data_IF_369487525637
#
_entry.id   IF_369487525637
#
_cell.length_a   1.000
_cell.length_b   1.000
_cell.length_c   1.000
_cell.angle_alpha   90.00
_cell.angle_beta   90.00
_cell.angle_gamma   90.00
#
_symmetry.space_group_name_H-M   'P 1'
#
loop_
_entity.id
_entity.type
_entity.pdbx_description
1 polymer ?
#
# COMPACT_ATOMS: atom_id res chain seq x y z
N UNK A 1 -4.66 -16.07 10.58
CA UNK A 1 -4.93 -15.11 9.19
C UNK A 1 -3.43 -14.65 9.06
N UNK A 2 -2.96 -14.41 7.65
CA UNK A 2 -1.72 -14.20 7.52
C UNK A 2 -1.97 -12.58 7.46
N UNK A 3 -0.84 -11.99 8.40
CA UNK A 3 -0.93 -10.31 8.49
C UNK A 3 -1.11 -9.64 7.13
N UNK A 4 -1.94 -8.49 7.45
CA UNK A 4 -1.96 -7.86 6.14
C UNK A 4 -0.50 -7.21 4.89
N UNK A 5 0.28 -6.29 6.12
CA UNK A 5 1.11 -6.13 5.13
C UNK A 5 2.09 -7.40 4.43
N UNK A 6 2.37 -8.55 5.17
CA UNK A 6 3.14 -9.71 4.52
C UNK A 6 2.26 -9.91 3.09
N UNK A 7 1.19 -9.61 3.07
CA UNK A 7 0.22 -10.69 2.08
C UNK A 7 0.73 -9.07 0.80
N UNK A 8 0.72 -7.85 1.35
CA UNK A 8 1.46 -6.79 0.44
C UNK A 8 2.96 -6.70 -0.06
N UNK A 9 3.86 -7.13 0.85
CA UNK A 9 4.76 -7.11 0.57
C UNK A 9 5.28 -8.56 -0.22
N UNK A 10 4.72 -9.68 -0.28
CA UNK A 10 5.13 -10.50 -1.13
C UNK A 10 4.40 -10.29 -2.90
N UNK A 11 3.29 -9.48 -2.57
CA UNK A 11 2.79 -8.70 -4.14
C UNK A 11 3.65 -7.52 -5.01
N UNK A 12 4.39 -6.49 -4.00
CA UNK A 12 5.09 -5.91 -4.10
C UNK A 12 6.42 -6.82 -4.99
N UNK A 13 7.16 -7.55 -4.08
CA UNK A 13 8.03 -8.50 -5.00
C UNK A 13 7.79 -9.43 -5.99
N UNK A 14 6.55 -9.58 -6.23
CA UNK A 14 6.30 -10.34 -7.76
C UNK A 14 6.22 -9.69 -8.72
N UNK A 15 5.63 -8.39 -8.33
CA UNK A 15 5.70 -6.93 -9.55
C UNK A 15 6.97 -6.54 -9.53
N UNK A 16 7.72 -6.25 -8.75
CA UNK A 16 9.06 -5.81 -8.70
C UNK A 16 10.33 -6.80 -9.67
N UNK A 17 10.20 -8.23 -9.35
CA UNK A 17 10.56 -9.30 -10.29
C UNK A 17 10.01 -9.54 -11.42
N UNK A 18 8.58 -8.91 -11.61
CA UNK A 18 8.12 -8.57 -13.27
C UNK A 18 8.54 -7.64 -13.95
N UNK A 19 9.09 -6.79 -13.45
CA UNK A 19 9.24 -5.32 -14.18
C UNK A 19 10.96 -5.04 -14.27
N UNK A 20 11.70 -6.45 -13.71
CA UNK A 20 13.06 -5.95 -13.82
C UNK A 20 13.35 -6.81 -14.78
N UNK A 21 12.92 -7.49 -15.32
CA UNK A 21 12.71 -7.85 -16.85
C UNK A 21 12.13 -7.53 -18.34
N UNK A 22 11.72 -6.01 -17.71
CA UNK A 22 11.40 -4.79 -18.41
C UNK A 22 12.13 -4.18 -19.38
N UNK A 23 12.46 -3.71 -20.28
CA UNK A 23 13.42 -2.72 -21.22
C UNK A 23 13.57 -1.98 -20.19
N UNK A 24 14.43 -0.63 -20.65
CA UNK A 24 14.36 0.40 -19.42
C UNK A 24 12.96 1.76 -19.83
N UNK A 25 12.12 1.84 -21.01
CA UNK A 25 11.64 2.79 -21.12
C UNK A 25 10.37 1.54 -21.67
N UNK A 26 9.80 0.98 -20.68
CA UNK A 26 8.03 0.37 -21.48
C UNK A 26 7.25 0.84 -21.66
N UNK A 27 6.34 0.58 -22.63
CA UNK A 27 5.20 1.41 -23.65
C UNK A 27 4.16 1.41 -22.05
N UNK A 28 3.22 1.84 -22.83
CA UNK A 28 2.13 2.38 -22.46
C UNK A 28 1.06 1.56 -21.80
N UNK A 29 1.27 0.10 -22.45
CA UNK A 29 0.29 -1.36 -22.01
C UNK A 29 1.02 -1.66 -21.15
N UNK A 30 2.14 -1.94 -20.65
CA UNK A 30 3.02 -2.21 -19.73
C UNK A 30 3.01 -1.29 -18.15
N UNK A 31 2.73 0.15 -18.73
CA UNK A 31 2.88 0.99 -17.55
C UNK A 31 1.15 1.08 -16.84
N UNK A 32 -0.06 0.96 -17.82
CA UNK A 32 -1.00 0.43 -17.51
C UNK A 32 -1.41 -0.48 -16.44
N UNK A 33 -0.85 -1.54 -17.44
CA UNK A 33 -0.82 -2.55 -15.91
C UNK A 33 -0.38 -2.63 -14.94
N UNK A 34 0.78 -2.03 -14.85
CA UNK A 34 1.84 -1.65 -13.61
C UNK A 34 0.60 -0.95 -12.81
N UNK A 35 0.20 0.34 -13.14
CA UNK A 35 -0.32 0.89 -12.28
C UNK A 35 -1.86 0.83 -11.65
N UNK A 36 -1.94 -0.35 -12.35
CA UNK A 36 -3.60 -1.66 -12.04
C UNK A 36 -2.73 -2.24 -10.80
N UNK A 37 -2.19 -2.84 -10.90
CA UNK A 37 -1.64 -3.96 -9.94
C UNK A 37 -1.14 -3.18 -8.60
N UNK A 38 -0.21 -2.05 -9.33
CA UNK A 38 0.18 -1.46 -7.86
C UNK A 38 -0.70 -0.33 -6.84
N UNK A 39 -1.66 -0.09 -7.41
CA UNK A 39 -2.80 0.96 -6.85
C UNK A 39 -3.97 -0.06 -6.33
N UNK A 40 -4.19 -1.45 -6.75
CA UNK A 40 -4.58 -2.76 -6.06
C UNK A 40 -4.28 -3.31 -4.88
N UNK A 41 -2.59 -3.26 -4.91
CA UNK A 41 -1.79 -3.74 -3.98
C UNK A 41 -2.24 -2.85 -2.87
N UNK A 42 -1.75 -1.44 -2.74
CA UNK A 42 -2.05 -0.40 -1.63
C UNK A 42 -3.06 -0.48 -1.50
N UNK A 43 -4.55 -0.62 -2.07
CA UNK A 43 -5.94 -0.57 -1.95
C UNK A 43 -6.02 -1.50 -0.70
N UNK A 44 -5.91 -2.86 -1.43
CA UNK A 44 -6.00 -3.92 -0.39
C UNK A 44 -5.52 -3.94 1.26
N UNK A 45 -4.19 -3.70 0.99
CA UNK A 45 -3.80 -3.45 2.40
C UNK A 45 -4.28 -2.13 3.08
N UNK A 46 -4.82 -1.39 2.58
CA UNK A 46 -5.18 -0.40 3.44
C UNK A 46 -7.12 -0.85 3.42
N UNK A 47 -7.65 -1.12 2.97
CA UNK A 47 -8.88 -1.86 2.99
C UNK A 47 -8.48 -2.94 4.42
N UNK A 48 -7.97 -3.77 4.43
CA UNK A 48 -7.25 -4.89 5.76
C UNK A 48 -6.92 -3.89 6.95
N UNK A 49 -6.37 -3.37 6.86
CA UNK A 49 -5.27 -2.24 7.86
C UNK A 49 -6.36 -1.40 8.24
N UNK A 50 -7.40 -0.36 7.81
CA UNK A 50 -8.23 0.16 8.22
C UNK A 50 -9.48 -0.63 8.42
N UNK A 51 -10.12 -1.40 7.75
CA UNK A 51 -11.65 -1.94 7.66
C UNK A 51 -12.21 -0.83 6.75
N UNK A 52 -11.59 -0.24 5.33
CA UNK A 52 -12.93 0.48 4.74
C UNK A 52 -13.02 -0.65 3.44
N UNK A 53 -13.58 -0.32 2.39
CA UNK A 53 -13.62 -0.44 1.19
C UNK A 53 -12.71 0.00 0.12
N UNK A 54 -11.63 0.34 0.77
CA UNK A 54 -10.77 1.19 -0.51
C UNK A 54 -10.61 0.72 -1.82
N UNK A 55 -10.68 -0.50 -2.68
CA UNK A 55 -10.78 -1.04 -3.67
C UNK A 55 -11.68 -0.30 -4.71
N UNK A 56 -13.33 -0.06 -3.84
CA UNK A 56 -14.35 0.17 -4.39
C UNK A 56 -14.55 1.62 -3.76
N UNK A 57 -13.60 2.42 -3.57
CA UNK A 57 -13.27 3.96 -3.19
C UNK A 57 -12.52 4.78 -4.18
N UNK A 58 -12.94 5.67 -5.12
CA UNK A 58 -12.27 6.12 -6.05
C UNK A 58 -10.95 7.40 -5.18
N UNK A 59 -9.99 7.53 -5.78
CA UNK A 59 -8.76 8.60 -5.26
C UNK A 59 -9.21 9.46 -3.94
N UNK A 60 -10.24 10.48 -4.96
CA UNK A 60 -11.10 11.46 -4.34
C UNK A 60 -11.50 11.29 -2.49
N UNK A 61 -12.28 9.64 -2.84
CA UNK A 61 -13.10 9.38 -1.71
C UNK A 61 -12.18 8.59 -0.76
N UNK A 62 -10.78 8.40 -0.61
CA UNK A 62 -10.06 7.98 -0.06
C UNK A 62 -9.12 9.08 0.53
N UNK A 63 -9.49 9.88 -0.31
CA UNK A 63 -8.44 11.16 0.34
C UNK A 63 -9.52 11.97 1.24
N UNK A 64 -10.64 11.76 1.00
CA UNK A 64 -11.52 12.80 1.79
C UNK A 64 -11.56 11.52 3.26
N UNK A 65 -11.87 10.29 2.99
CA UNK A 65 -11.46 9.63 3.91
C UNK A 65 -10.43 10.02 4.87
N UNK A 66 -9.47 10.18 4.23
CA UNK A 66 -8.31 10.26 5.41
C UNK A 66 -7.98 11.99 6.04
N UNK A 67 -8.78 12.80 5.56
CA UNK A 67 -9.11 13.84 6.22
C UNK A 67 -9.75 13.67 7.17
N UNK A 68 -10.82 13.08 7.21
CA UNK A 68 -11.72 12.30 8.45
C UNK A 68 -11.45 11.62 9.36
N UNK A 69 -10.48 10.81 9.04
CA UNK A 69 -9.97 9.43 10.04
C UNK A 69 -8.47 9.09 9.49
N UNK A 70 -7.49 10.08 9.93
CA UNK A 70 -6.10 9.81 9.84
C UNK A 70 -5.51 8.40 10.29
N UNK A 71 -5.14 7.94 9.37
CA UNK A 71 -4.44 7.16 9.47
C UNK A 71 -3.37 6.80 10.94
N UNK A 72 -2.96 7.45 11.60
CA UNK A 72 -2.44 7.41 13.10
C UNK A 72 -2.97 7.88 14.09
N UNK A 73 -4.84 7.81 13.84
CA UNK A 73 -5.60 8.39 15.06
C UNK A 73 -5.58 9.67 15.15
N UNK A 74 -5.82 9.98 16.64
CA UNK A 74 -6.77 11.49 16.55
C UNK A 74 -5.70 12.46 16.59
N UNK A 75 -4.59 12.80 16.09
CA UNK A 75 -3.72 14.37 16.27
C UNK A 75 -3.01 13.66 15.15
N UNK A 76 -3.35 14.71 13.98
CA UNK A 76 -2.92 15.14 12.98
C UNK A 76 -3.20 14.06 11.68
N UNK A 77 -2.68 14.81 10.84
CA UNK A 77 -2.20 14.31 9.22
C UNK A 77 -1.02 13.27 9.40
N UNK A 78 -1.19 12.21 9.30
CA UNK A 78 0.27 11.28 9.32
C UNK A 78 0.87 11.64 8.09
N UNK A 79 2.26 11.56 7.83
CA UNK A 79 2.98 11.70 6.85
C UNK A 79 3.14 11.07 5.69
N UNK A 80 2.40 9.92 6.11
CA UNK A 80 2.07 9.04 5.26
C UNK A 80 0.88 8.48 4.09
N UNK A 81 0.17 9.62 4.75
CA UNK A 81 -1.28 9.91 4.35
C UNK A 81 -1.51 10.86 2.73
N UNK A 82 -0.34 11.56 2.69
CA UNK A 82 0.29 12.12 1.36
C UNK A 82 0.94 11.36 -0.08
N UNK A 83 1.81 10.80 1.08
CA UNK A 83 2.65 9.33 0.36
C UNK A 83 1.40 8.76 -0.30
N UNK A 84 0.87 7.92 -0.07
CA UNK A 84 -0.42 7.34 -0.26
C UNK A 84 -0.90 7.67 -1.49
N UNK A 85 -1.24 9.46 -1.09
CA UNK A 85 -2.50 9.54 -2.29
C UNK A 85 -1.30 10.37 -3.55
N UNK A 86 0.07 10.26 -3.26
CA UNK A 86 0.76 10.64 -4.24
C UNK A 86 0.68 9.80 -5.17
N UNK A 87 1.27 8.11 -4.93
CA UNK A 87 1.25 6.65 -4.75
C UNK A 87 -0.18 6.76 -5.78
N UNK A 88 -1.23 6.88 -5.42
CA UNK A 88 -2.43 6.84 -6.03
C UNK A 88 -2.51 8.01 -7.21
N UNK A 89 -2.23 8.92 -7.07
CA UNK A 89 -2.41 9.85 -8.24
C UNK A 89 -1.66 9.35 -9.59
N UNK A 90 -0.34 9.09 -9.01
CA UNK A 90 0.64 8.46 -10.08
C UNK A 90 0.28 7.63 -10.77
N UNK A 91 -0.02 6.31 -10.19
CA UNK A 91 -0.89 5.16 -11.06
C UNK A 91 -2.37 5.96 -11.79
N UNK A 92 -2.96 6.83 -11.23
CA UNK A 92 -4.23 7.22 -11.68
C UNK A 92 -3.71 7.37 -13.69
N UNK A 93 -2.60 8.38 -13.59
CA UNK A 93 -2.10 9.05 -14.68
C UNK A 93 -1.41 7.77 -15.85
N UNK A 94 -1.09 6.79 -14.69
CA UNK A 94 -0.37 5.28 -16.43
C UNK A 94 -1.85 4.57 -16.07
N UNK A 95 -2.62 4.70 -15.25
CA UNK A 95 -4.19 3.56 -15.97
C UNK A 95 -5.05 4.29 -16.78
N UNK A 96 -5.11 5.62 -16.30
CA UNK A 96 -5.98 6.46 -17.55
C UNK A 96 -5.73 7.31 -18.70
N UNK A 97 -4.61 8.06 -18.26
CA UNK A 97 -4.26 9.09 -19.18
C UNK A 97 -2.91 8.51 -19.81
N UNK A 98 -2.75 7.34 -20.07
CA UNK A 98 -2.05 7.02 -20.94
C UNK A 98 -0.82 7.07 -20.62
N UNK A 99 -0.34 7.64 -19.45
CA UNK A 99 1.05 8.55 -18.76
C UNK A 99 1.70 6.97 -19.31
N UNK A 100 3.91 7.06 -19.73
CA UNK A 100 4.53 6.31 -19.40
C UNK A 100 5.51 6.56 -18.36
N UNK A 101 6.02 5.88 -17.54
CA UNK A 101 7.77 6.02 -17.14
C UNK A 101 8.80 5.29 -17.61
N UNK A 102 10.13 5.53 -16.83
CA UNK A 102 11.25 4.61 -17.24
C UNK A 102 11.03 3.39 -15.73
N UNK A 103 11.14 2.26 -16.14
CA UNK A 103 11.36 1.06 -15.69
C UNK A 103 12.36 1.58 -14.09
N UNK A 104 13.05 2.58 -13.76
CA UNK A 104 13.58 3.14 -12.86
C UNK A 104 12.66 3.73 -11.65
N UNK A 105 11.78 4.71 -12.55
CA UNK A 105 10.80 5.31 -11.98
C UNK A 105 9.55 4.29 -11.22
N UNK A 106 9.30 3.66 -12.37
CA UNK A 106 8.24 2.69 -11.76
C UNK A 106 8.77 1.62 -10.40
N UNK A 107 10.23 1.38 -10.40
CA UNK A 107 10.82 0.60 -8.76
C UNK A 107 10.62 1.50 -7.91
N UNK A 108 11.10 2.73 -8.53
CA UNK A 108 11.16 4.15 -7.28
C UNK A 108 9.18 4.02 -6.92
N UNK A 109 8.71 3.73 -7.56
CA UNK A 109 7.12 3.60 -6.55
C UNK A 109 6.91 2.49 -5.94
N UNK A 110 7.26 1.04 -5.88
CA UNK A 110 6.89 0.26 -5.45
C UNK A 110 8.27 0.16 -3.61
N UNK A 111 9.24 0.75 -4.73
CA UNK A 111 10.16 1.32 -2.88
C UNK A 111 9.08 2.24 -2.01
N UNK A 112 8.39 3.04 -2.45
CA UNK A 112 7.38 4.15 -2.16
C UNK A 112 6.18 3.51 -1.10
N UNK A 113 5.77 2.65 -1.66
CA UNK A 113 4.89 1.88 -1.43
C UNK A 113 5.52 0.25 -0.37
N UNK A 114 6.25 0.09 -0.55
CA UNK A 114 6.67 -0.50 0.78
C UNK A 114 7.36 0.26 1.96
N UNK A 115 7.47 1.74 1.88
CA UNK A 115 8.15 2.12 2.40
C UNK A 115 7.06 2.74 3.31
N UNK A 116 5.19 2.81 2.97
CA UNK A 116 4.04 3.25 3.41
C UNK A 116 3.71 1.97 4.12
N UNK A 117 3.47 0.58 4.10
CA UNK A 117 3.17 -0.20 3.85
C UNK A 117 4.28 -0.46 5.60
N UNK A 118 5.43 -0.72 5.53
CA UNK A 118 6.22 -0.88 6.85
C UNK A 118 6.10 0.22 7.63
N UNK A 119 5.69 1.79 7.18
CA UNK A 119 5.49 2.65 8.50
C UNK A 119 4.02 2.94 8.84
N UNK A 120 3.28 1.87 8.35
CA UNK A 120 2.12 2.11 8.84
C UNK A 120 1.29 0.47 9.70
N UNK A 121 2.24 -0.48 8.99
CA UNK A 121 1.80 -1.95 9.61
C UNK A 121 1.62 -1.75 11.10
N UNK A 122 0.34 -2.37 11.24
CA UNK A 122 0.11 -2.73 12.81
C UNK A 122 1.17 -3.97 13.11
N UNK A 123 1.96 -3.92 14.55
CA UNK A 123 2.33 -4.88 15.11
C UNK A 123 1.31 -5.59 15.66
N UNK A 124 1.08 -6.78 15.98
CA UNK A 124 0.19 -7.79 16.87
C UNK A 124 0.36 -6.81 18.17
N UNK A 125 -0.87 -6.22 18.63
CA UNK A 125 -0.80 -5.95 20.36
C UNK A 125 -0.25 -7.00 20.63
N UNK A 126 1.50 -6.87 21.69
CA UNK A 126 1.84 -8.23 22.68
C UNK A 126 0.62 -8.28 23.03
N UNK A 127 0.61 -10.47 23.09
CA UNK A 127 -0.13 -10.90 23.94
C UNK A 127 0.13 -10.47 25.47
N UNK A 128 -0.26 -9.71 26.19
CA UNK A 128 -0.12 -9.56 27.50
C UNK A 128 -0.84 -10.33 27.81
N UNK A 129 -0.16 -11.81 27.89
CA UNK A 129 -0.82 -12.64 29.11
C UNK A 129 -0.74 -12.27 30.71
N UNK A 130 -2.35 -12.41 30.92
CA UNK A 130 -1.97 -11.80 32.47
C UNK A 130 -0.81 -12.78 33.47
N UNK A 131 -0.89 -12.05 34.52
CA UNK A 131 -0.08 -12.84 35.22
C UNK A 131 -0.18 -14.55 35.52
N UNK A 132 -1.85 -14.52 35.96
CA UNK A 132 -2.71 -15.35 36.29
C UNK A 132 -2.57 -16.69 35.14
N UNK A 133 -2.22 -16.76 34.00
CA UNK A 133 -2.10 -17.19 32.42
C UNK A 133 -0.84 -17.82 32.66
N UNK A 134 -0.02 -17.12 33.40
CA UNK A 134 1.63 -18.00 33.02
C UNK A 134 1.88 -19.08 34.39
N UNK A 135 0.67 -18.98 35.54
CA UNK A 135 0.63 -19.44 36.68
C UNK A 135 -0.02 -20.95 36.47
N UNK A 136 -0.88 -21.02 35.72
CA UNK A 136 -1.56 -22.42 35.32
C UNK A 136 -0.93 -23.20 34.52
N UNK A 137 0.21 -22.73 33.46
CA UNK A 137 1.01 -23.56 33.05
C UNK A 137 2.44 -24.02 33.27
N UNK A 138 2.81 -24.42 35.14
CA UNK A 138 3.67 -24.69 35.75
C UNK A 138 3.52 -25.01 37.09
#
# INVERSE_FOLDING_TARGET
PRPEHEVAFQKLRALREKIEGWVPNPDAADCKAYGFELSEILREYLERRLGIIALEMTTEQLDTHFRRAPLGGKSGETPHEEEVMEILRQTDLLKFAKATDTKEHLLAWIFATERVIDATKRFPDPVIRSPEEVQEAA
#
